data_IF_867128288524
#
_entry.id   IF_867128288524
#
_cell.length_a   1.000
_cell.length_b   1.000
_cell.length_c   1.000
_cell.angle_alpha   90.00
_cell.angle_beta   90.00
_cell.angle_gamma   90.00
#
_symmetry.space_group_name_H-M   'P 1'
#
loop_
_entity.id
_entity.type
_entity.pdbx_description
1 polymer ?
#
# COMPACT_ATOMS: atom_id res chain seq x y z
N UNK A 1 -10.97 -8.27 -9.77
CA UNK A 1 -9.80 -8.11 -9.61
C UNK A 1 -9.39 -9.13 -8.42
N UNK A 2 -8.42 -10.00 -7.87
CA UNK A 2 -7.94 -10.19 -6.85
C UNK A 2 -7.36 -8.94 -6.46
N UNK A 3 -7.18 -8.91 -4.86
CA UNK A 3 -6.02 -8.09 -4.58
C UNK A 3 -4.69 -8.48 -4.20
N UNK A 4 -4.09 -7.24 -4.39
CA UNK A 4 -2.34 -7.62 -5.04
C UNK A 4 -1.82 -6.85 -3.29
N UNK A 5 -1.17 -7.93 -3.36
CA UNK A 5 -0.57 -8.01 -1.92
C UNK A 5 0.89 -8.01 -1.97
N UNK A 6 1.71 -6.92 -1.47
CA UNK A 6 2.93 -6.18 -1.98
C UNK A 6 3.60 -6.45 -0.39
N UNK A 7 4.55 -7.38 0.03
CA UNK A 7 5.69 -7.91 1.28
C UNK A 7 6.24 -6.52 0.91
N UNK A 8 6.57 -5.98 2.29
CA UNK A 8 7.62 -5.11 2.62
C UNK A 8 8.62 -5.69 3.75
N UNK A 9 9.44 -5.57 4.48
CA UNK A 9 10.44 -5.32 5.20
C UNK A 9 9.93 -5.14 6.94
N UNK A 10 8.92 -3.95 6.85
CA UNK A 10 8.16 -3.64 8.20
C UNK A 10 6.86 -3.67 8.06
N UNK A 11 5.82 -3.17 6.89
CA UNK A 11 4.84 -3.31 6.36
C UNK A 11 4.22 -4.00 5.05
N UNK A 12 3.46 -4.64 4.87
CA UNK A 12 2.83 -5.17 3.77
C UNK A 12 1.73 -4.36 2.73
N UNK A 13 1.44 -4.03 2.26
CA UNK A 13 0.47 -3.00 1.02
C UNK A 13 -0.43 -3.67 0.20
N UNK A 14 -1.25 -4.37 0.69
CA UNK A 14 -2.60 -4.53 -0.19
C UNK A 14 -3.59 -3.51 -1.21
N UNK A 15 -3.56 -4.11 -2.26
CA UNK A 15 -3.89 -2.79 -3.76
C UNK A 15 -5.12 -3.62 -4.50
N UNK A 16 -5.89 -2.95 -4.44
CA UNK A 16 -7.13 -3.25 -5.12
C UNK A 16 -7.36 -2.15 -6.46
N UNK A 17 -7.71 -2.76 -7.72
CA UNK A 17 -7.31 -2.34 -8.68
C UNK A 17 -9.15 -1.66 -8.77
N UNK A 18 -10.42 -2.31 -8.37
CA UNK A 18 -11.40 -2.32 -8.57
C UNK A 18 -12.26 -1.32 -7.89
N UNK A 19 -11.29 -0.88 -6.68
CA UNK A 19 -11.96 0.56 -5.91
C UNK A 19 -11.00 1.55 -6.12
N UNK A 20 -9.96 1.53 -7.01
CA UNK A 20 -8.98 2.49 -7.37
C UNK A 20 -9.58 3.45 -8.55
N UNK A 21 -9.84 4.73 -7.43
CA UNK A 21 -10.31 5.58 -8.52
C UNK A 21 -9.73 6.58 -9.25
N UNK A 22 -8.10 6.43 -9.09
CA UNK A 22 -7.27 6.91 -9.64
C UNK A 22 -6.51 8.29 -9.18
N UNK A 23 -7.00 8.71 -8.09
CA UNK A 23 -6.92 9.99 -7.64
C UNK A 23 -5.57 10.98 -7.61
N UNK A 24 -4.55 9.69 -7.28
CA UNK A 24 -3.14 9.96 -7.65
C UNK A 24 -2.62 10.29 -6.13
N UNK A 25 -3.03 10.39 -4.88
CA UNK A 25 -2.45 10.94 -3.54
C UNK A 25 -1.97 10.03 -3.21
N UNK A 26 -1.72 8.90 -3.72
CA UNK A 26 -0.49 7.73 -2.97
C UNK A 26 0.65 8.22 -3.76
N UNK A 27 0.89 8.10 -5.06
CA UNK A 27 1.81 8.58 -6.05
C UNK A 27 2.36 10.07 -5.51
N UNK A 28 1.55 10.97 -5.38
CA UNK A 28 1.83 12.21 -4.77
C UNK A 28 2.65 12.29 -3.37
N UNK A 29 2.16 11.51 -2.59
CA UNK A 29 2.29 11.18 -1.48
C UNK A 29 3.32 10.74 -0.92
N UNK A 30 3.77 9.28 -1.84
CA UNK A 30 5.15 9.00 -1.59
C UNK A 30 5.42 8.42 -2.95
N UNK A 31 5.98 8.83 -3.70
CA UNK A 31 6.68 8.45 -4.93
C UNK A 31 7.67 7.54 -5.10
N UNK A 32 8.12 7.34 -3.90
CA UNK A 32 9.32 6.54 -3.36
C UNK A 32 8.55 5.21 -3.08
N UNK A 33 8.05 4.83 -2.82
CA UNK A 33 7.30 3.70 -2.57
C UNK A 33 6.13 3.49 -3.60
N UNK A 34 5.01 4.56 -4.12
CA UNK A 34 4.29 4.40 -5.48
C UNK A 34 4.76 4.81 -6.67
N UNK A 35 5.41 3.69 -7.50
CA UNK A 35 5.87 4.36 -8.75
C UNK A 35 5.35 3.37 -9.78
N UNK A 36 4.54 4.38 -10.58
CA UNK A 36 3.59 3.57 -11.62
C UNK A 36 3.95 3.12 -12.98
N UNK A 37 5.81 3.80 -12.98
CA UNK A 37 6.55 3.48 -13.85
C UNK A 37 7.29 1.97 -13.61
N UNK A 38 7.32 1.80 -12.50
CA UNK A 38 8.29 0.83 -12.11
C UNK A 38 7.53 -0.52 -12.00
N UNK A 39 8.15 -1.50 -11.73
CA UNK A 39 7.13 -3.15 -11.89
C UNK A 39 7.96 -4.07 -10.65
N UNK A 40 7.20 -4.20 -9.68
CA UNK A 40 6.46 -3.70 -8.97
C UNK A 40 6.34 -2.61 -9.20
N UNK A 41 4.66 -1.84 -8.80
CA UNK A 41 4.63 -0.31 -8.66
C UNK A 41 4.55 0.18 -7.39
N UNK A 42 4.24 -0.71 -6.64
CA UNK A 42 4.24 -0.74 -5.17
C UNK A 42 5.68 -1.21 -3.97
N UNK A 43 6.46 -0.64 -3.92
CA UNK A 43 7.46 -0.76 -3.28
C UNK A 43 8.07 -0.86 -1.38
N UNK A 44 6.86 -1.57 -0.89
CA UNK A 44 6.96 -1.03 0.52
C UNK A 44 8.69 -1.22 1.17
N UNK A 45 9.75 -1.73 0.30
CA UNK A 45 11.17 -1.56 0.36
C UNK A 45 11.71 -0.35 0.59
N UNK A 46 11.30 0.49 -0.28
CA UNK A 46 11.64 1.74 -0.13
C UNK A 46 11.35 2.49 1.27
N UNK A 47 10.13 2.16 2.00
CA UNK A 47 9.74 2.21 3.25
C UNK A 47 10.31 1.43 4.51
N UNK A 48 11.86 1.60 4.29
CA UNK A 48 12.60 0.91 5.46
C UNK A 48 12.78 1.97 6.89
N UNK A 49 12.18 2.78 6.39
CA UNK A 49 12.47 3.57 8.10
C UNK A 49 11.06 3.58 9.07
N UNK A 50 11.31 3.97 10.05
CA UNK A 50 9.69 4.29 10.68
C UNK A 50 9.27 5.58 10.37
N UNK A 51 9.52 6.58 9.84
CA UNK A 51 8.95 7.62 9.55
C UNK A 51 8.74 7.25 8.07
N UNK A 52 9.07 6.78 7.48
CA UNK A 52 8.43 6.39 5.67
C UNK A 52 7.41 5.37 5.75
N UNK A 53 7.39 4.41 7.06
CA UNK A 53 6.28 3.48 7.24
C UNK A 53 5.09 4.77 7.76
N UNK A 54 5.26 5.28 8.82
CA UNK A 54 4.49 6.09 8.95
C UNK A 54 3.61 7.05 8.63
N UNK A 55 4.53 7.61 7.20
CA UNK A 55 4.04 8.72 6.04
C UNK A 55 3.26 7.75 4.93
N UNK A 56 3.98 6.40 4.97
CA UNK A 56 3.19 5.31 4.09
C UNK A 56 1.60 5.38 4.64
N UNK A 57 1.25 4.74 5.82
CA UNK A 57 0.38 4.93 6.55
C UNK A 57 -0.82 6.09 6.68
N UNK A 58 -0.24 7.14 6.69
CA UNK A 58 -0.85 8.33 6.21
C UNK A 58 -1.31 8.75 4.76
N UNK A 59 -0.79 8.29 3.92
CA UNK A 59 -1.17 8.56 2.15
C UNK A 59 -1.51 7.75 1.91
N UNK A 60 -1.81 6.45 2.90
CA UNK A 60 -2.80 5.15 2.38
C UNK A 60 -4.12 5.29 3.09
N UNK A 61 -4.28 5.79 4.28
CA UNK A 61 -5.31 6.00 4.63
C UNK A 61 -5.77 7.88 4.41
N UNK A 62 -5.20 8.41 3.71
CA UNK A 62 -5.84 9.25 2.70
C UNK A 62 -6.88 9.03 1.30
N UNK A 63 -6.49 7.76 0.90
CA UNK A 63 -6.93 7.04 -0.08
C UNK A 63 -8.86 7.12 -0.41
N UNK A 64 -9.73 7.74 -0.21
CA UNK A 64 -10.71 8.39 -0.49
C UNK A 64 -11.55 6.91 -0.88
N UNK A 65 -10.96 6.33 -1.41
CA UNK A 65 -11.74 4.80 -2.35
C UNK A 65 -11.56 3.37 -1.41
N UNK A 66 -10.46 3.79 -0.58
CA UNK A 66 -10.07 2.63 0.32
C UNK A 66 -9.14 1.59 -0.54
N UNK A 67 -8.82 1.74 -1.42
CA UNK A 67 -8.21 0.98 -2.72
C UNK A 67 -7.08 0.72 -2.08
N UNK A 68 -6.08 1.09 -1.46
CA UNK A 68 -5.00 0.69 -0.57
C UNK A 68 -4.86 0.38 1.03
N UNK A 69 -4.18 -0.78 1.56
CA UNK A 69 -4.99 -0.88 2.67
C UNK A 69 -3.33 -1.15 2.99
N UNK A 70 -3.06 -1.38 4.39
CA UNK A 70 -1.57 -1.50 5.11
C UNK A 70 -1.70 -2.66 5.82
N UNK A 71 -1.18 -3.79 5.35
CA UNK A 71 -1.24 -5.06 6.42
C UNK A 71 -0.03 -5.08 7.09
N UNK A 72 -0.59 -5.90 8.17
CA UNK A 72 0.85 -5.75 8.95
C UNK A 72 1.42 -7.39 8.51
N UNK A 73 2.62 -8.07 8.69
CA UNK A 73 3.27 -9.22 8.07
C UNK A 73 2.95 -10.00 9.76
N UNK A 74 1.74 -10.47 9.69
CA UNK A 74 1.70 -11.36 10.90
C UNK A 74 0.00 -11.61 11.21
N UNK A 75 -0.87 -10.63 10.03
CA UNK A 75 -2.32 -10.90 10.57
C UNK A 75 -2.72 -11.83 9.71
N UNK A 76 -2.09 -12.35 8.38
CA UNK A 76 -2.70 -13.34 8.09
C UNK A 76 -3.26 -14.74 8.20
N UNK A 77 -4.63 -14.47 9.32
CA UNK A 77 -5.67 -15.57 9.37
C UNK A 77 -6.78 -15.48 9.08
N UNK A 78 -7.49 -16.15 7.63
CA UNK A 78 -8.50 -15.38 7.03
C UNK A 78 -9.62 -16.29 8.09
N UNK A 79 -10.61 -15.34 9.29
CA UNK A 79 -11.59 -16.12 9.77
C UNK A 79 -12.94 -15.17 9.05
N UNK A 80 -13.23 -15.84 7.71
CA UNK A 80 -14.54 -15.76 7.23
C UNK A 80 -14.80 -16.76 7.50
N UNK A 81 -16.29 -16.74 8.49
CA UNK A 81 -17.12 -17.90 8.77
C UNK A 81 -17.96 -17.93 8.05
#
# INVERSE_FOLDING_TARGET
MPRRTSAGPIIDVSFDADLCRHAAVCVRGMPEVFDVSRRPWIDPGQAATEDSTQALRRVVGRCPSGALDVVEPGTGRPASV
#
